data_IF_039696509723
#
_entry.id   IF_039696509723
#
_cell.length_a   1.000
_cell.length_b   1.000
_cell.length_c   1.000
_cell.angle_alpha   90.00
_cell.angle_beta   90.00
_cell.angle_gamma   90.00
#
_symmetry.space_group_name_H-M   'P 1'
#
loop_
_entity.id
_entity.type
_entity.pdbx_description
1 polymer ?
#
# COMPACT_ATOMS: atom_id res chain seq x y z
N UNK A 1 20.32 -22.42 10.65
CA UNK A 1 18.71 -22.35 11.68
C UNK A 1 18.22 -21.25 12.71
N UNK A 2 19.22 -20.91 13.30
CA UNK A 2 19.09 -19.52 14.21
C UNK A 2 18.86 -18.21 13.21
N UNK A 3 19.88 -18.31 12.42
CA UNK A 3 19.99 -17.16 11.46
C UNK A 3 18.41 -16.66 10.94
N UNK A 4 17.68 -18.10 10.22
CA UNK A 4 16.54 -17.74 9.38
C UNK A 4 15.33 -17.77 10.67
N UNK A 5 15.33 -17.86 11.65
CA UNK A 5 14.38 -17.54 12.85
C UNK A 5 14.64 -16.14 13.12
N UNK A 6 15.81 -15.63 13.60
CA UNK A 6 16.34 -14.21 14.07
C UNK A 6 15.63 -13.10 12.77
N UNK A 7 16.32 -13.61 11.23
CA UNK A 7 15.65 -12.34 10.32
C UNK A 7 14.11 -12.63 10.49
N UNK A 8 13.44 -14.14 10.39
CA UNK A 8 12.14 -13.73 10.31
C UNK A 8 11.64 -12.88 11.51
N UNK A 9 11.71 -13.16 12.82
CA UNK A 9 11.15 -12.59 13.88
C UNK A 9 11.76 -10.87 13.49
N UNK A 10 12.77 -10.10 13.07
CA UNK A 10 13.16 -8.77 13.05
C UNK A 10 12.14 -8.35 11.91
N UNK A 11 12.31 -8.84 10.68
CA UNK A 11 11.42 -8.46 9.49
C UNK A 11 10.11 -8.72 10.27
N UNK A 12 9.34 -9.72 10.58
CA UNK A 12 7.90 -9.64 11.03
C UNK A 12 7.62 -9.22 12.02
N UNK A 13 8.22 -9.35 13.43
CA UNK A 13 7.62 -9.00 14.67
C UNK A 13 8.30 -7.37 14.37
N UNK A 14 8.83 -6.76 13.79
CA UNK A 14 9.65 -5.37 14.61
C UNK A 14 9.28 -4.32 13.20
N UNK A 15 10.19 -4.55 12.42
CA UNK A 15 9.92 -4.24 11.03
C UNK A 15 8.60 -3.61 10.45
N UNK A 16 8.31 -4.90 9.70
CA UNK A 16 7.27 -4.62 8.83
C UNK A 16 5.74 -4.02 9.86
N UNK A 17 5.48 -4.38 11.27
CA UNK A 17 4.47 -3.54 11.45
C UNK A 17 5.13 -2.48 12.11
N UNK A 18 5.88 -2.12 12.61
CA UNK A 18 6.48 -0.29 12.34
C UNK A 18 6.11 0.35 11.50
N UNK A 19 6.20 -0.56 9.78
CA UNK A 19 6.24 0.28 8.62
C UNK A 19 4.75 0.35 8.65
N UNK A 20 3.75 -0.20 9.04
CA UNK A 20 2.27 0.29 9.33
C UNK A 20 2.03 0.97 10.05
N UNK A 21 2.64 1.03 11.05
CA UNK A 21 2.26 2.60 12.46
C UNK A 21 2.74 3.47 11.23
N UNK A 22 3.68 4.12 10.83
CA UNK A 22 4.12 5.27 10.26
C UNK A 22 2.75 5.70 8.99
N UNK A 23 2.35 5.29 8.74
CA UNK A 23 0.79 6.18 7.99
C UNK A 23 -0.34 5.89 9.14
N UNK A 24 -0.65 4.85 10.22
CA UNK A 24 -1.14 5.24 10.85
C UNK A 24 -1.14 6.52 11.74
N UNK A 25 -0.02 6.68 11.76
CA UNK A 25 0.21 7.89 13.19
C UNK A 25 0.74 9.15 12.09
N UNK A 26 0.76 9.43 11.30
CA UNK A 26 1.02 10.06 10.25
C UNK A 26 1.02 11.64 10.58
N UNK A 27 0.40 12.01 11.58
CA UNK A 27 0.05 13.73 12.37
C UNK A 27 1.37 13.98 12.94
N UNK A 28 2.20 12.68 13.67
CA UNK A 28 3.37 13.02 14.10
C UNK A 28 4.08 13.92 12.99
N UNK A 29 4.13 13.09 12.21
CA UNK A 29 5.21 13.85 11.01
C UNK A 29 4.70 15.21 10.30
N UNK A 30 3.62 15.51 10.54
CA UNK A 30 2.84 16.94 10.51
C UNK A 30 3.18 17.20 8.81
N UNK A 31 2.79 18.41 8.49
CA UNK A 31 3.11 18.63 7.07
C UNK A 31 4.58 18.46 6.85
N UNK A 32 5.90 17.81 6.93
CA UNK A 32 6.74 17.40 6.77
C UNK A 32 6.77 16.82 5.60
N UNK A 33 7.49 17.40 4.55
CA UNK A 33 7.73 16.51 3.07
C UNK A 33 9.09 16.80 2.84
N UNK A 34 9.33 15.61 2.03
CA UNK A 34 10.41 15.55 1.66
C UNK A 34 10.94 14.54 0.48
N UNK A 35 11.64 15.68 -0.67
CA UNK A 35 11.61 15.20 -2.05
C UNK A 35 10.06 15.27 -2.44
N UNK A 36 9.15 15.85 -2.14
CA UNK A 36 7.84 16.22 -2.84
C UNK A 36 7.13 15.04 -1.93
N UNK A 37 7.55 14.54 -1.29
CA UNK A 37 6.55 12.96 -0.86
C UNK A 37 6.30 13.31 1.21
N UNK A 38 5.50 13.12 1.77
CA UNK A 38 5.03 13.12 2.77
C UNK A 38 5.95 12.48 3.60
N UNK A 39 6.85 12.77 4.60
CA UNK A 39 8.24 12.15 5.43
C UNK A 39 7.57 10.51 6.01
N UNK A 40 6.11 10.52 6.35
CA UNK A 40 5.81 9.10 6.98
C UNK A 40 5.53 8.23 5.95
N UNK A 41 5.53 8.78 4.48
CA UNK A 41 5.86 8.05 3.12
C UNK A 41 6.96 7.06 2.99
N UNK A 42 8.59 8.40 3.52
CA UNK A 42 9.14 6.81 3.22
C UNK A 42 9.70 6.55 4.25
N UNK A 43 9.64 6.86 5.38
CA UNK A 43 9.40 5.73 6.79
C UNK A 43 8.49 4.36 6.77
N UNK A 44 7.60 4.60 6.29
CA UNK A 44 6.67 3.44 5.48
C UNK A 44 7.75 2.37 4.73
N UNK A 45 8.01 3.49 3.52
CA UNK A 45 8.81 2.64 2.76
C UNK A 45 10.09 1.62 2.78
N UNK A 46 10.61 2.72 3.49
CA UNK A 46 12.25 2.66 4.32
C UNK A 46 12.16 1.07 5.16
N UNK A 47 11.33 0.89 6.36
CA UNK A 47 10.75 0.08 7.18
C UNK A 47 10.03 -1.17 6.31
N UNK A 48 8.97 -1.14 5.22
CA UNK A 48 8.89 -2.19 4.35
C UNK A 48 9.89 -2.68 3.51
N UNK A 49 10.79 -2.29 3.03
CA UNK A 49 11.93 -2.68 2.06
C UNK A 49 12.87 -3.02 3.04
N UNK A 50 12.96 -2.80 4.22
CA UNK A 50 14.16 -3.23 4.98
C UNK A 50 13.50 -4.41 5.40
N UNK A 51 12.44 -4.54 6.11
CA UNK A 51 11.41 -5.20 6.64
C UNK A 51 11.18 -6.67 5.33
N UNK A 52 10.87 -6.51 4.45
CA UNK A 52 11.22 -7.29 3.22
C UNK A 52 12.08 -8.06 2.72
N UNK A 53 13.57 -7.02 2.62
CA UNK A 53 14.70 -7.91 2.01
C UNK A 53 15.13 -8.77 3.61
N UNK A 54 15.15 -8.50 4.82
CA UNK A 54 15.21 -9.38 5.63
C UNK A 54 14.54 -10.64 5.60
N UNK A 55 13.22 -10.90 5.48
CA UNK A 55 12.15 -11.58 5.12
C UNK A 55 12.57 -12.31 4.15
N UNK A 56 13.04 -11.73 2.99
CA UNK A 56 13.88 -12.55 1.75
C UNK A 56 14.65 -13.28 1.79
N UNK A 57 15.65 -12.87 2.76
CA UNK A 57 16.79 -13.27 2.91
C UNK A 57 16.67 -14.85 3.97
N UNK A 58 15.98 -14.25 4.91
CA UNK A 58 15.30 -15.27 5.79
C UNK A 58 14.90 -16.91 4.99
N UNK A 59 13.74 -15.97 4.19
CA UNK A 59 13.06 -17.16 3.72
C UNK A 59 13.72 -17.92 2.73
N UNK A 60 14.49 -17.49 1.76
CA UNK A 60 15.76 -18.28 1.19
C UNK A 60 16.60 -19.13 2.01
N UNK A 61 16.96 -18.83 2.80
CA UNK A 61 17.67 -19.38 3.69
C UNK A 61 17.16 -20.69 4.28
N UNK A 62 15.43 -20.57 4.79
CA UNK A 62 14.95 -21.83 4.91
C UNK A 62 14.85 -22.81 3.77
N UNK A 63 14.42 -21.92 2.79
CA UNK A 63 14.53 -23.00 1.36
C UNK A 63 15.75 -23.68 0.97
N UNK A 64 16.91 -23.29 0.98
CA UNK A 64 18.29 -23.92 1.48
C UNK A 64 18.69 -24.62 2.15
N UNK A 65 18.59 -24.69 3.40
CA UNK A 65 18.79 -25.49 4.67
C UNK A 65 18.26 -26.26 5.06
N UNK A 66 16.42 -26.72 4.94
CA UNK A 66 15.73 -27.08 5.67
C UNK A 66 14.89 -28.09 3.67
N UNK A 67 15.17 -29.12 4.03
CA UNK A 67 14.62 -30.62 3.54
C UNK A 67 12.95 -30.04 3.74
N UNK A 68 12.47 -30.30 2.83
CA UNK A 68 10.59 -30.50 2.18
C UNK A 68 10.57 -31.32 3.52
N UNK A 69 9.44 -30.47 4.52
CA UNK A 69 8.37 -31.68 4.86
C UNK A 69 7.73 -32.52 4.18
N UNK A 70 7.79 -33.77 4.29
CA UNK A 70 7.19 -34.71 3.43
C UNK A 70 5.58 -34.35 3.68
N UNK A 71 4.82 -34.61 2.43
CA UNK A 71 4.05 -34.01 2.19
C UNK A 71 2.84 -34.45 3.34
N UNK A 72 2.50 -34.88 4.22
CA UNK A 72 1.44 -35.66 5.76
C UNK A 72 0.77 -34.39 6.05
N UNK A 73 -0.28 -33.90 5.68
CA UNK A 73 -1.32 -32.98 5.60
C UNK A 73 -1.80 -33.24 7.89
N UNK A 74 -1.53 -32.71 8.83
CA UNK A 74 -1.63 -32.64 9.70
C UNK A 74 0.20 -32.54 10.69
N UNK A 75 0.89 -32.39 10.20
CA UNK A 75 2.15 -32.44 10.81
C UNK A 75 2.85 -30.47 10.80
N UNK A 76 2.96 -30.41 12.30
CA UNK A 76 2.75 -28.90 12.45
C UNK A 76 4.53 -28.59 11.93
N UNK A 77 5.88 -28.85 11.55
CA UNK A 77 6.48 -28.77 9.99
C UNK A 77 6.11 -28.10 8.70
N UNK A 78 4.99 -29.22 9.00
CA UNK A 78 4.29 -28.76 7.16
C UNK A 78 3.50 -28.11 7.30
N UNK A 79 2.62 -27.05 8.67
CA UNK A 79 1.99 -26.35 8.60
C UNK A 79 2.62 -24.75 8.85
N UNK A 80 4.00 -24.69 9.15
CA UNK A 80 4.39 -23.52 9.30
C UNK A 80 5.32 -23.68 8.26
N UNK A 81 5.46 -24.69 7.07
CA UNK A 81 6.05 -24.83 5.79
C UNK A 81 5.28 -23.64 4.71
N UNK A 82 3.63 -24.20 5.07
CA UNK A 82 2.56 -24.24 4.20
C UNK A 82 2.45 -22.16 4.42
N UNK A 83 2.45 -22.11 5.85
CA UNK A 83 1.94 -20.81 6.12
C UNK A 83 3.23 -19.49 5.74
N UNK A 84 4.14 -19.54 5.65
CA UNK A 84 5.81 -19.14 5.25
C UNK A 84 5.38 -18.91 3.78
N UNK A 85 4.74 -20.19 2.79
CA UNK A 85 4.99 -19.74 1.46
C UNK A 85 3.82 -18.99 1.29
N UNK A 86 2.35 -19.08 1.83
CA UNK A 86 1.46 -18.18 2.13
C UNK A 86 1.92 -16.85 1.78
N UNK A 87 2.70 -16.18 2.94
CA UNK A 87 3.51 -15.21 3.79
C UNK A 87 3.96 -14.66 2.74
N UNK A 88 4.86 -15.24 2.01
CA UNK A 88 5.95 -14.79 1.27
C UNK A 88 5.07 -14.66 0.06
N UNK A 89 4.02 -15.26 -0.80
CA UNK A 89 3.56 -14.73 -1.78
C UNK A 89 2.61 -13.50 -1.79
N UNK A 90 1.85 -13.81 -0.31
CA UNK A 90 1.50 -12.13 -0.08
C UNK A 90 1.79 -10.97 0.16
N UNK A 91 3.30 -10.96 0.91
CA UNK A 91 4.43 -10.16 1.16
C UNK A 91 4.67 -9.65 -0.54
N UNK A 92 4.96 -10.92 -0.86
CA UNK A 92 5.10 -9.95 -2.79
C UNK A 92 4.07 -9.51 -3.24
N UNK A 93 2.80 -9.60 -3.67
CA UNK A 93 1.63 -9.18 -3.87
C UNK A 93 1.67 -7.76 -3.12
N UNK A 94 1.87 -7.53 -1.99
CA UNK A 94 1.69 -6.30 -1.61
C UNK A 94 2.59 -5.04 -1.97
N UNK A 95 3.72 -5.70 -2.25
CA UNK A 95 4.95 -4.82 -2.71
C UNK A 95 4.52 -4.65 -3.80
N UNK A 96 4.33 -5.63 -5.13
CA UNK A 96 3.75 -5.37 -6.35
C UNK A 96 2.21 -4.31 -6.39
N UNK A 97 1.33 -4.64 -5.24
CA UNK A 97 0.28 -3.50 -5.35
C UNK A 97 0.72 -2.19 -4.66
N UNK A 98 1.84 -1.91 -3.91
CA UNK A 98 2.19 -0.77 -3.51
C UNK A 98 3.08 -0.29 -4.59
N UNK A 99 3.72 -0.86 -5.21
CA UNK A 99 4.15 -0.58 -6.81
C UNK A 99 3.33 0.23 -7.65
N UNK A 100 2.32 -0.48 -8.21
CA UNK A 100 1.23 -0.08 -8.95
C UNK A 100 0.25 0.68 -8.41
N UNK A 101 0.92 1.71 -7.01
CA UNK A 101 -0.16 2.64 -6.69
C UNK A 101 -0.60 3.49 -7.33
N UNK A 102 -2.50 3.98 -7.19
CA UNK A 102 -2.61 4.58 -8.22
C UNK A 102 -2.52 5.93 -7.94
N UNK A 103 -2.68 6.73 -8.81
CA UNK A 103 -2.68 8.65 -8.45
C UNK A 103 -3.89 8.73 -7.65
N UNK A 104 -3.46 9.66 -7.01
CA UNK A 104 -4.30 10.18 -5.55
C UNK A 104 -5.32 11.43 -5.78
N UNK A 105 -5.85 11.17 -7.23
CA UNK A 105 -7.07 11.54 -7.47
C UNK A 105 -8.35 11.08 -8.03
N UNK A 106 -7.95 9.52 -7.81
CA UNK A 106 -8.91 8.05 -9.17
C UNK A 106 -9.80 7.97 -8.15
N UNK A 107 -10.96 7.51 -8.23
CA UNK A 107 -11.85 6.79 -7.76
C UNK A 107 -11.59 5.46 -7.57
N UNK A 108 -10.48 5.02 -8.56
CA UNK A 108 -10.08 3.27 -7.95
C UNK A 108 -9.16 3.24 -6.61
N UNK A 109 -8.30 4.39 -6.47
CA UNK A 109 -6.88 4.22 -5.10
C UNK A 109 -8.58 4.75 -3.64
N UNK A 110 -9.79 5.43 -4.06
CA UNK A 110 -10.08 5.83 -2.39
C UNK A 110 -10.89 4.70 -2.36
N UNK A 111 -11.56 3.93 -3.33
CA UNK A 111 -12.90 3.15 -3.53
C UNK A 111 -12.10 1.93 -3.05
N UNK A 112 -11.16 1.18 -3.76
CA UNK A 112 -10.86 -0.51 -3.91
C UNK A 112 -8.78 -0.09 -3.65
N UNK A 113 -8.19 0.40 -3.87
CA UNK A 113 -6.93 0.13 -3.54
C UNK A 113 -6.51 0.51 -2.39
N UNK A 114 -6.72 1.61 -1.59
CA UNK A 114 -6.76 2.45 -0.53
C UNK A 114 -7.11 1.12 0.69
N UNK A 115 -8.25 0.73 0.65
CA UNK A 115 -8.89 -0.33 2.03
C UNK A 115 -8.15 -1.33 1.55
N UNK A 116 -8.13 -1.96 0.37
CA UNK A 116 -7.46 -3.48 0.00
C UNK A 116 -6.52 -3.54 0.46
N UNK A 117 -5.55 -2.68 -0.06
CA UNK A 117 -4.12 -2.17 0.51
C UNK A 117 -3.94 -2.38 2.19
N UNK A 118 -4.58 -1.69 2.91
CA UNK A 118 -4.20 -1.69 4.51
C UNK A 118 -5.16 -2.91 5.24
N UNK A 119 -6.04 -3.60 4.49
CA UNK A 119 -7.08 -4.60 4.80
C UNK A 119 -6.09 -5.57 4.92
N UNK A 120 -5.71 -6.10 3.75
CA UNK A 120 -4.60 -6.88 3.68
C UNK A 120 -3.14 -6.97 3.99
N UNK A 121 -2.39 -6.04 4.15
CA UNK A 121 -1.71 -5.38 4.72
C UNK A 121 -1.58 -6.17 6.66
N UNK A 122 -2.82 -5.71 6.91
CA UNK A 122 -2.69 -5.93 8.46
C UNK A 122 -2.83 -7.96 8.44
N UNK A 123 -3.80 -8.59 7.61
CA UNK A 123 -4.09 -9.36 7.47
C UNK A 123 -2.56 -10.18 7.04
N UNK A 124 -2.26 -10.02 5.96
CA UNK A 124 -0.54 -10.33 6.10
C UNK A 124 0.15 -10.27 7.36
N UNK A 125 0.00 -9.74 7.99
CA UNK A 125 0.64 -9.24 9.17
C UNK A 125 0.22 -10.57 10.35
N UNK A 126 -1.15 -10.85 10.69
CA UNK A 126 -1.49 -11.28 11.52
C UNK A 126 -0.98 -12.76 10.77
N UNK A 127 -1.21 -13.31 9.79
CA UNK A 127 -0.72 -14.38 9.82
C UNK A 127 0.57 -15.03 9.33
N UNK A 128 1.84 -13.74 9.12
CA UNK A 128 3.02 -13.56 9.52
C UNK A 128 3.75 -13.80 11.26
N UNK A 129 2.72 -13.51 11.90
CA UNK A 129 3.09 -13.77 12.87
C UNK A 129 2.61 -14.97 13.70
N UNK A 130 1.62 -15.60 13.27
CA UNK A 130 1.20 -17.16 13.15
C UNK A 130 2.13 -17.90 12.33
N UNK A 131 2.77 -17.81 11.97
CA UNK A 131 3.96 -18.61 10.61
C UNK A 131 5.37 -18.59 11.93
N UNK A 132 5.50 -17.12 12.77
CA UNK A 132 6.58 -17.11 13.20
C UNK A 132 6.58 -17.92 14.69
N UNK A 133 5.26 -17.76 15.24
CA UNK A 133 4.90 -18.63 16.29
C UNK A 133 4.96 -20.14 16.31
N UNK A 134 4.73 -20.41 15.35
CA UNK A 134 3.99 -21.95 14.45
C UNK A 134 5.58 -22.40 14.53
N UNK A 135 6.62 -21.91 13.86
CA UNK A 135 8.19 -22.21 13.78
C UNK A 135 9.27 -21.77 15.06
N UNK A 136 8.62 -20.98 16.34
CA UNK A 136 9.14 -21.68 17.64
C UNK A 136 8.99 -22.74 18.07
N UNK A 137 7.59 -23.09 18.21
CA UNK A 137 7.00 -24.71 18.59
C UNK A 137 7.40 -25.55 17.40
N UNK A 138 7.79 -25.32 16.11
CA UNK A 138 8.49 -26.49 15.49
C UNK A 138 10.00 -26.68 15.49
N UNK A 139 11.06 -25.66 16.07
CA UNK A 139 11.86 -25.14 16.54
C UNK A 139 12.25 -26.52 18.12
N UNK A 140 11.01 -25.99 19.02
CA UNK A 140 11.04 -26.56 19.93
C UNK A 140 11.08 -28.24 20.28
N UNK A 141 9.99 -28.61 19.23
CA UNK A 141 9.87 -29.79 19.42
C UNK A 141 10.42 -30.51 18.21
N UNK A 142 11.54 -29.63 17.48
CA UNK A 142 12.19 -30.88 16.17
C UNK A 142 13.58 -31.74 17.13
N UNK A 143 14.09 -32.57 16.82
CA UNK A 143 14.71 -33.87 17.81
C UNK A 143 16.04 -33.27 17.59
N UNK A 144 16.40 -32.31 16.17
CA UNK A 144 17.79 -31.71 15.90
C UNK A 144 18.40 -30.73 16.90
N UNK A 145 16.98 -30.15 17.77
CA UNK A 145 17.45 -28.74 17.99
C UNK A 145 17.32 -28.62 19.41
N UNK A 146 15.93 -28.93 19.90
CA UNK A 146 15.45 -29.19 21.27
C UNK A 146 15.35 -27.99 22.10
N UNK A 147 15.60 -26.90 21.79
CA UNK A 147 15.81 -25.82 22.32
C UNK A 147 14.76 -25.54 23.68
N UNK A 148 14.84 -24.56 24.53
CA UNK A 148 13.60 -24.52 25.37
C UNK A 148 12.91 -23.08 24.25
N UNK A 149 11.85 -23.49 24.65
CA UNK A 149 10.44 -22.56 24.00
C UNK A 149 10.30 -20.80 24.69
N UNK A 150 10.90 -20.70 25.94
CA UNK A 150 10.96 -19.45 26.13
C UNK A 150 11.90 -18.54 25.88
N UNK A 151 12.94 -18.40 25.80
CA UNK A 151 13.64 -17.55 24.63
C UNK A 151 13.38 -17.16 23.65
N UNK A 152 12.57 -17.63 22.34
CA UNK A 152 12.16 -17.39 21.05
C UNK A 152 10.88 -16.55 21.15
N UNK A 153 9.97 -17.40 22.23
CA UNK A 153 8.41 -16.59 22.54
C UNK A 153 8.65 -15.17 23.34
N UNK A 154 9.01 -15.44 24.21
CA UNK A 154 9.11 -14.46 25.30
C UNK A 154 9.35 -12.69 24.81
N UNK A 155 11.07 -12.96 23.81
CA UNK A 155 11.00 -11.38 23.37
C UNK A 155 9.72 -11.12 22.20
N UNK A 156 9.51 -12.09 21.20
CA UNK A 156 8.32 -12.00 20.75
C UNK A 156 6.79 -11.10 21.44
N UNK A 157 6.44 -11.75 22.39
CA UNK A 157 5.68 -11.51 23.22
C UNK A 157 5.44 -10.45 23.31
N UNK A 158 7.10 -10.05 24.21
CA UNK A 158 7.59 -8.19 24.88
C UNK A 158 7.32 -7.45 23.62
N UNK A 159 7.70 -8.22 22.23
CA UNK A 159 7.88 -6.59 21.09
C UNK A 159 6.33 -6.37 20.83
N UNK A 160 5.89 -7.50 20.39
CA UNK A 160 4.09 -6.87 20.37
C UNK A 160 3.51 -6.58 21.56
N UNK A 161 3.79 -6.71 22.53
CA UNK A 161 3.26 -6.05 23.84
C UNK A 161 3.33 -4.39 23.78
N UNK A 162 4.90 -4.27 23.36
CA UNK A 162 4.91 -3.14 23.13
C UNK A 162 4.81 -2.10 22.24
N UNK A 163 4.32 -2.86 20.74
CA UNK A 163 4.13 -2.04 19.56
C UNK A 163 2.27 -1.77 19.83
N UNK A 164 2.00 -2.54 20.26
CA UNK A 164 0.24 -2.44 20.46
C UNK A 164 -0.08 -1.60 21.99
N UNK A 165 1.30 -1.56 23.05
CA UNK A 165 0.59 -0.61 24.04
C UNK A 165 1.07 0.96 22.98
N UNK A 166 2.77 1.26 22.69
CA UNK A 166 2.66 2.37 21.90
C UNK A 166 1.85 2.70 20.72
N UNK A 167 0.75 1.70 20.00
CA UNK A 167 -0.26 1.93 18.79
C UNK A 167 -1.43 2.61 19.86
N UNK A 168 -1.92 2.07 21.02
CA UNK A 168 -2.99 2.52 22.00
C UNK A 168 -2.54 3.55 22.34
N UNK A 169 -1.09 3.81 23.03
CA UNK A 169 -0.98 5.35 23.49
C UNK A 169 -1.08 6.54 22.23
N UNK A 170 -0.39 5.99 21.24
CA UNK A 170 -0.78 6.92 20.22
C UNK A 170 -2.00 7.43 19.65
N UNK A 171 -2.90 6.37 19.26
CA UNK A 171 -4.09 6.69 19.65
C UNK A 171 -5.02 7.59 20.53
N UNK A 172 -4.60 6.95 21.80
CA UNK A 172 -5.08 8.21 23.04
C UNK A 172 -4.73 9.62 23.10
N UNK A 173 -3.15 10.16 22.36
CA UNK A 173 -2.95 11.10 22.78
C UNK A 173 -3.85 11.91 21.19
N UNK A 174 -3.69 11.58 20.33
CA UNK A 174 -4.49 11.61 19.20
C UNK A 174 -5.60 11.78 19.43
N UNK A 175 -6.57 11.14 20.12
CA UNK A 175 -8.18 11.28 20.74
C UNK A 175 -8.21 12.49 21.41
N UNK A 176 -7.44 13.08 22.77
CA UNK A 176 -7.51 13.90 23.32
C UNK A 176 -7.25 15.23 22.66
N UNK A 177 -5.89 15.52 21.95
CA UNK A 177 -5.99 16.34 20.72
C UNK A 177 -7.08 17.00 20.13
N UNK A 178 -7.71 15.72 19.14
CA UNK A 178 -8.64 16.31 18.67
C UNK A 178 -10.08 16.93 19.83
N UNK A 179 -10.10 16.21 20.68
CA UNK A 179 -11.43 17.01 21.75
C UNK A 179 -11.12 18.47 22.31
N UNK A 180 -9.72 18.25 22.24
CA UNK A 180 -9.18 19.92 23.28
C UNK A 180 -9.08 20.86 21.60
N UNK A 181 -8.83 20.22 20.48
CA UNK A 181 -9.43 21.75 19.81
C UNK A 181 -10.82 21.47 19.09
N UNK A 182 -11.72 20.83 19.28
CA UNK A 182 -13.26 20.92 19.07
C UNK A 182 -13.43 21.91 20.26
N UNK A 183 -13.23 21.75 21.95
CA UNK A 183 -13.42 22.70 22.62
C UNK A 183 -13.27 24.37 22.09
N UNK A 184 -11.71 24.05 21.84
CA UNK A 184 -10.85 25.63 21.55
C UNK A 184 -11.66 26.09 20.35
N UNK A 185 -12.56 25.69 19.33
CA UNK A 185 -13.27 26.25 18.60
C UNK A 185 -14.50 27.06 18.97
N UNK A 186 -15.05 25.79 19.77
CA UNK A 186 -16.72 25.99 20.48
C UNK A 186 -16.36 27.61 21.44
N UNK A 187 -15.20 27.63 22.12
CA UNK A 187 -15.01 28.74 22.49
C UNK A 187 -14.56 30.04 22.34
N UNK A 188 -13.98 29.98 20.79
CA UNK A 188 -13.91 31.11 20.12
C UNK A 188 -15.01 31.87 19.03
N UNK A 189 -16.29 30.74 19.22
CA UNK A 189 -17.61 30.70 18.94
C UNK A 189 -17.91 32.04 20.01
N UNK A 190 -18.49 32.90 19.36
CA UNK A 190 -19.17 33.67 21.03
C UNK A 190 -20.78 33.08 20.94
N UNK A 191 -21.36 32.96 22.01
CA UNK A 191 -22.63 32.60 22.07
C UNK A 191 -23.65 33.49 22.36
N UNK A 192 -23.44 35.10 21.27
CA UNK A 192 -24.12 35.33 20.37
C UNK A 192 -24.03 34.88 18.61
N UNK A 193 -23.36 34.46 18.24
CA UNK A 193 -23.43 34.27 16.89
C UNK A 193 -24.17 32.82 16.17
N UNK A 194 -25.08 32.70 17.15
CA UNK A 194 -26.07 32.02 16.67
C UNK A 194 -26.82 32.35 15.49
N UNK A 195 -25.78 32.26 13.94
CA UNK A 195 -25.93 32.38 12.78
C UNK A 195 -27.44 32.09 12.60
N UNK A 196 -28.36 33.48 12.37
CA UNK A 196 -29.50 32.95 12.41
C UNK A 196 -30.29 31.84 11.39
N UNK A 197 -30.96 30.68 12.03
CA UNK A 197 -31.77 30.02 11.28
C UNK A 197 -31.94 30.40 10.48
N UNK A 198 -31.33 29.83 9.32
CA UNK A 198 -32.22 29.97 7.80
C UNK A 198 -33.23 29.42 8.03
N UNK A 199 -34.30 29.44 7.63
CA UNK A 199 -35.22 28.51 7.19
C UNK A 199 -34.96 27.80 6.48
N UNK A 200 -34.96 26.46 6.35
CA UNK A 200 -34.85 25.43 5.61
C UNK A 200 -35.17 25.79 4.24
N UNK A 201 -34.37 26.38 2.65
CA UNK A 201 -34.34 26.51 1.65
C UNK A 201 -35.10 25.55 1.20
N UNK A 202 -36.34 25.70 0.60
CA UNK A 202 -36.39 24.12 0.22
C UNK A 202 -36.01 23.70 -1.01
N UNK A 203 -35.53 22.60 -0.85
CA UNK A 203 -34.26 21.69 -1.70
C UNK A 203 -35.06 21.60 -3.25
N UNK A 204 -35.27 22.63 -3.79
CA UNK A 204 -36.07 22.38 -5.54
C UNK A 204 -35.25 24.26 -6.31
N UNK A 205 -34.63 23.55 -7.24
CA UNK A 205 -34.11 24.10 -8.19
C UNK A 205 -32.21 24.28 -8.86
N UNK A 206 -31.74 23.02 -7.82
CA UNK A 206 -30.45 22.89 -8.21
C UNK A 206 -30.19 21.79 -9.84
N UNK A 207 -31.45 21.08 -10.44
CA UNK A 207 -31.22 20.32 -11.66
C UNK A 207 -30.94 21.00 -12.41
N UNK A 208 -32.23 22.34 -12.99
CA UNK A 208 -32.24 23.45 -13.58
C UNK A 208 -30.95 23.98 -14.31
N UNK A 209 -30.01 24.60 -13.23
CA UNK A 209 -29.24 25.25 -13.22
C UNK A 209 -28.09 24.88 -13.54
N UNK A 210 -27.99 23.14 -13.67
CA UNK A 210 -26.64 22.87 -14.18
C UNK A 210 -27.26 22.20 -15.35
N UNK A 211 -28.52 22.07 -15.78
CA UNK A 211 -28.95 21.35 -16.97
C UNK A 211 -28.63 22.76 -18.47
N UNK A 212 -28.92 24.09 -17.62
CA UNK A 212 -28.99 25.12 -18.12
C UNK A 212 -27.36 25.53 -18.94
N UNK A 213 -26.39 25.10 -17.41
CA UNK A 213 -24.95 25.25 -18.00
C UNK A 213 -24.35 24.12 -18.40
N UNK A 214 -24.98 22.93 -18.61
CA UNK A 214 -24.75 22.11 -19.40
C UNK A 214 -24.90 22.11 -20.91
N UNK A 215 -25.90 22.50 -21.17
CA UNK A 215 -26.46 23.33 -22.73
C UNK A 215 -25.58 24.66 -22.98
N UNK A 216 -25.48 25.75 -22.29
CA UNK A 216 -24.37 26.77 -22.78
C UNK A 216 -22.61 26.30 -23.07
N UNK A 217 -22.77 25.28 -22.33
CA UNK A 217 -21.16 24.74 -22.61
C UNK A 217 -21.16 24.10 -24.05
N UNK A 218 -22.12 23.24 -24.31
CA UNK A 218 -22.42 22.72 -25.69
C UNK A 218 -22.65 23.77 -27.07
N UNK A 219 -23.51 24.38 -26.36
CA UNK A 219 -23.48 25.40 -27.86
C UNK A 219 -21.69 26.12 -28.31
N UNK A 220 -21.25 26.83 -26.82
CA UNK A 220 -19.87 26.79 -27.24
C UNK A 220 -18.99 26.26 -28.06
N UNK A 221 -19.05 25.08 -27.52
CA UNK A 221 -18.20 23.87 -28.01
C UNK A 221 -18.78 24.04 -30.05
N UNK A 222 -19.74 24.05 -30.14
CA UNK A 222 -20.39 23.80 -31.52
C UNK A 222 -20.20 25.17 -32.51
N UNK A 223 -20.06 26.66 -31.56
CA UNK A 223 -19.45 27.88 -32.22
C UNK A 223 -17.85 27.64 -32.84
N UNK A 224 -17.34 27.16 -31.57
CA UNK A 224 -15.69 26.52 -31.85
C UNK A 224 -15.53 26.07 -33.20
N UNK A 225 -16.43 24.93 -33.16
CA UNK A 225 -16.17 24.33 -34.40
C UNK A 225 -16.62 24.88 -35.59
N UNK A 226 -17.50 26.00 -35.61
CA UNK A 226 -18.05 25.97 -36.58
C UNK A 226 -16.75 27.22 -37.33
N UNK A 227 -16.21 27.85 -36.65
CA UNK A 227 -14.70 28.65 -36.75
C UNK A 227 -13.60 28.23 -37.09
N UNK A 228 -13.42 26.89 -36.54
CA UNK A 228 -12.42 26.31 -37.18
C UNK A 228 -12.13 25.29 -38.60
N UNK A 229 -13.57 25.30 -39.21
CA UNK A 229 -13.87 24.91 -40.32
C UNK A 229 -13.83 25.54 -41.56
N UNK A 230 -13.46 26.64 -41.65
CA UNK A 230 -13.54 27.46 -42.53
C UNK A 230 -11.76 28.11 -43.30
N UNK A 231 -10.64 26.90 -43.63
CA UNK A 231 -9.42 27.67 -43.52
C UNK A 231 -9.01 26.90 -44.26
N UNK A 232 -9.23 25.72 -45.81
CA UNK A 232 -7.94 25.27 -46.10
C UNK A 232 -8.15 26.00 -47.24
N UNK A 233 -6.57 26.65 -47.78
CA UNK A 233 -6.46 26.94 -49.12
C UNK A 233 -6.19 25.82 -50.08
N UNK A 234 -6.60 25.76 -51.27
CA UNK A 234 -5.86 24.97 -52.03
C UNK A 234 -4.91 25.09 -52.44
N UNK A 235 -3.76 24.14 -52.82
CA UNK A 235 -2.34 24.20 -53.46
C UNK A 235 -2.59 22.46 -54.29
N UNK A 236 -2.24 22.89 -55.84
CA UNK A 236 -2.61 21.91 -56.47
C UNK A 236 -1.62 20.89 -57.03
N UNK A 237 -1.66 20.18 -57.81
CA UNK A 237 -1.30 19.60 -58.54
C UNK A 237 0.64 19.28 -58.70
N UNK A 238 1.62 18.04 -58.60
CA UNK A 238 2.27 17.93 -59.76
C UNK A 238 3.37 17.13 -58.56
N UNK A 239 3.80 15.95 -59.18
CA UNK A 239 4.02 15.12 -59.99
C UNK A 239 4.61 14.09 -60.52
N UNK A 240 4.96 13.19 -61.13
CA UNK A 240 5.45 11.71 -61.15
C UNK A 240 6.86 11.50 -61.02
N UNK A 241 7.28 10.24 -60.30
CA UNK A 241 8.81 9.98 -59.91
C UNK A 241 8.62 8.74 -59.54
N UNK A 242 8.48 7.96 -60.59
CA UNK A 242 9.39 6.55 -60.70
C UNK A 242 10.71 6.19 -60.16
N UNK A 243 10.91 4.88 -59.48
CA UNK A 243 11.72 3.93 -58.71
C UNK A 243 12.08 2.82 -57.78
N UNK A 244 11.59 1.85 -59.51
CA UNK A 244 12.03 0.44 -58.82
C UNK A 244 13.36 0.00 -58.39
N UNK A 245 13.95 -1.04 -57.26
CA UNK A 245 15.12 -2.07 -57.15
C UNK A 245 14.94 -2.26 -55.99
N UNK A 246 14.67 -3.42 -56.01
CA UNK A 246 15.59 -4.96 -55.86
C UNK A 246 16.37 -5.19 -54.72
N UNK A 247 15.98 -6.24 -54.50
CA UNK A 247 16.86 -7.18 -53.60
C UNK A 247 17.71 -7.08 -52.36
N UNK A 248 18.02 -7.63 -51.11
CA UNK A 248 17.30 -9.27 -51.12
C UNK A 248 18.64 -9.50 -49.95
N UNK A 249 18.60 -10.86 -49.33
CA UNK A 249 19.69 -11.47 -48.47
C UNK A 249 19.31 -10.68 -47.21
N UNK A 250 19.28 -11.71 -46.27
CA UNK A 250 19.82 -12.96 -45.31
C UNK A 250 21.05 -12.70 -44.25
N UNK A 251 20.63 -13.98 -43.42
CA UNK A 251 22.01 -14.55 -42.23
C UNK A 251 21.42 -13.56 -40.99
N UNK A 252 20.76 -14.21 -39.94
CA UNK A 252 21.15 -15.62 -39.36
C UNK A 252 22.62 -15.62 -38.52
N UNK A 253 22.56 -15.43 -37.12
CA UNK A 253 23.13 -16.60 -36.62
C UNK A 253 23.31 -16.35 -34.80
N UNK A 254 23.49 -17.21 -34.51
CA UNK A 254 23.75 -18.05 -33.18
C UNK A 254 24.66 -17.27 -32.31
N UNK A 255 24.54 -17.54 -31.59
CA UNK A 255 25.47 -17.97 -30.29
C UNK A 255 25.98 -16.95 -29.23
N UNK A 256 25.15 -17.07 -27.54
CA UNK A 256 25.98 -17.07 -26.65
C UNK A 256 25.14 -17.68 -25.27
#
# INVERSE_FOLDING_TARGET
MAAHGILMAVAVVVLLPLGVMAPAHRWLFGSSTWRGKPVWFWAHLGLQLSGMALFMTGFVLAMVQFERPPGRIGNLRWSHAILGYVVAGLVGLQLLGGLVRPDPGTRIRKWLWGPLHVMSGRAVILLAWAATLTGCVVRHQSPAFRDPLVPWVVPLAVAMAVLLLADAALRGVRLVRSRCTEQDLQRVQPHGARAPSMPLAPKQHQPEQQLQQQQQHRQQREQLKGLAGDGRPDVAAAGSGSGSCCDSHSMAADAC
#
